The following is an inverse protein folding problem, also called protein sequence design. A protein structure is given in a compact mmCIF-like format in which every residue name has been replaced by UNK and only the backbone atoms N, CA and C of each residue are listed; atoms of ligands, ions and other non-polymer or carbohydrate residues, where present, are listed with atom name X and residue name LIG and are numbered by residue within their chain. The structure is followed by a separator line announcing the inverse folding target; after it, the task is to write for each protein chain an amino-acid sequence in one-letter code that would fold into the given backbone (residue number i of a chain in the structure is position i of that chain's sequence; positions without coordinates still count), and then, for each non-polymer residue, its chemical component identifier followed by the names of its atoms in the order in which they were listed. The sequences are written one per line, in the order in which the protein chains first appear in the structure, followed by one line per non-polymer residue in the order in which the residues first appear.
data_IF_612753079149
#
_entry.id   IF_612753079149
#
_cell.length_a   1.000
_cell.length_b   1.000
_cell.length_c   1.000
_cell.angle_alpha   90.00
_cell.angle_beta   90.00
_cell.angle_gamma   90.00
#
_symmetry.space_group_name_H-M   'P 1'
#
loop_
_entity.id
_entity.type
_entity.pdbx_description
1 polymer ?
#
# COMPACT_ATOMS: atom_id res chain seq x y z
N UNK A 1 -37.51 -15.09 -38.83
CA UNK A 1 -36.68 -15.01 -38.07
C UNK A 1 -36.35 -13.59 -37.56
N UNK A 2 -37.19 -13.10 -36.52
CA UNK A 2 -37.10 -13.91 -34.92
C UNK A 2 -35.88 -13.55 -34.39
N UNK A 3 -35.11 -13.13 -34.25
CA UNK A 3 -34.89 -12.96 -32.96
C UNK A 3 -34.35 -11.94 -31.84
N UNK A 4 -35.61 -11.51 -31.12
CA UNK A 4 -35.78 -10.40 -30.33
C UNK A 4 -34.91 -10.85 -29.12
N UNK A 5 -33.72 -10.00 -28.91
CA UNK A 5 -32.75 -10.32 -28.03
C UNK A 5 -33.14 -9.82 -26.86
N UNK A 6 -34.05 -9.16 -25.80
CA UNK A 6 -34.21 -8.59 -25.11
C UNK A 6 -33.14 -8.84 -24.38
N UNK A 7 -31.90 -7.99 -23.95
CA UNK A 7 -30.69 -7.74 -22.82
C UNK A 7 -31.28 -6.88 -21.71
N UNK A 8 -31.57 -6.91 -20.70
CA UNK A 8 -32.68 -6.25 -19.21
C UNK A 8 -31.22 -4.71 -19.07
N UNK A 9 -32.14 -3.66 -18.76
CA UNK A 9 -31.47 -2.98 -18.24
C UNK A 9 -31.06 -3.44 -16.45
N UNK A 10 -29.80 -3.76 -16.45
CA UNK A 10 -28.74 -4.49 -15.58
C UNK A 10 -27.44 -4.96 -16.02
N UNK A 11 -26.66 -4.27 -16.45
CA UNK A 11 -24.93 -4.88 -16.41
C UNK A 11 -24.31 -3.66 -15.95
N UNK A 12 -23.93 -3.64 -14.45
CA UNK A 12 -22.88 -3.37 -13.38
C UNK A 12 -21.68 -2.83 -14.81
N UNK A 13 -21.61 -1.96 -14.82
CA UNK A 13 -20.30 -1.43 -15.44
C UNK A 13 -19.26 -1.53 -14.33
N UNK A 14 -18.80 -2.81 -13.84
CA UNK A 14 -17.81 -2.73 -12.66
C UNK A 14 -16.62 -2.57 -13.74
N UNK A 15 -16.45 -1.06 -12.88
CA UNK A 15 -14.86 -0.48 -12.72
C UNK A 15 -14.19 -2.05 -13.26
N UNK A 16 -13.27 -2.60 -13.72
CA UNK A 16 -12.18 -3.43 -14.01
C UNK A 16 -11.36 -2.29 -12.52
N UNK A 17 -11.40 -2.53 -12.34
CA UNK A 17 -9.98 -1.71 -10.98
C UNK A 17 -8.81 -2.45 -11.67
N UNK A 18 -8.03 -1.48 -12.05
CA UNK A 18 -6.87 -1.50 -12.70
C UNK A 18 -6.10 -2.46 -11.77
N UNK A 19 -5.80 -3.82 -11.23
CA UNK A 19 -4.85 -4.31 -10.69
C UNK A 19 -3.62 -3.91 -11.43
N UNK A 20 -2.81 -2.77 -11.11
CA UNK A 20 -1.90 -2.29 -11.16
C UNK A 20 -0.95 -3.00 -9.38
N UNK A 21 -0.40 -3.97 -9.68
CA UNK A 21 0.31 -4.91 -8.92
C UNK A 21 1.13 -4.72 -9.17
N UNK A 22 1.74 -3.40 -9.60
CA UNK A 22 3.45 -3.43 -9.60
C UNK A 22 3.73 -1.86 -9.28
N UNK A 23 3.22 -0.86 -8.49
CA UNK A 23 3.17 0.33 -7.73
C UNK A 23 2.94 -0.03 -6.52
N UNK A 24 3.76 0.60 -5.47
CA UNK A 24 3.57 0.69 -4.20
C UNK A 24 1.65 1.39 -4.04
N UNK A 25 1.19 0.80 -3.43
CA UNK A 25 0.22 2.13 -3.51
C UNK A 25 0.16 3.21 -2.98
N UNK A 26 -0.84 4.21 -3.04
CA UNK A 26 -0.80 5.68 -2.91
C UNK A 26 -0.76 5.73 -1.26
N UNK A 27 -1.38 5.37 -0.97
CA UNK A 27 -1.47 5.13 0.72
C UNK A 27 -0.21 4.69 1.08
N UNK A 28 0.24 3.17 0.81
CA UNK A 28 1.81 3.20 1.32
C UNK A 28 2.81 3.92 1.17
N UNK A 29 2.61 4.64 -0.19
CA UNK A 29 4.17 5.67 -0.33
C UNK A 29 3.52 7.07 0.52
N UNK A 30 2.36 7.44 1.10
CA UNK A 30 2.23 8.88 1.55
C UNK A 30 2.66 8.30 3.40
N UNK A 31 2.24 6.73 3.65
CA UNK A 31 2.47 6.54 5.17
C UNK A 31 4.38 6.25 5.52
N UNK A 32 5.04 6.19 4.10
CA UNK A 32 6.59 5.57 3.76
C UNK A 32 7.36 7.26 4.02
N UNK A 33 6.91 8.26 3.45
CA UNK A 33 7.33 9.29 3.43
C UNK A 33 7.16 10.05 4.88
N UNK A 34 5.54 9.88 5.30
CA UNK A 34 5.03 10.63 6.21
C UNK A 34 6.45 9.70 7.55
N UNK A 35 6.51 8.46 7.27
CA UNK A 35 6.80 7.76 9.13
C UNK A 35 8.77 8.10 8.65
N UNK A 36 9.58 8.31 7.46
CA UNK A 36 10.78 8.91 7.33
C UNK A 36 11.15 10.47 7.62
N UNK A 37 10.10 11.37 7.73
CA UNK A 37 10.25 12.55 7.88
C UNK A 37 9.75 13.23 9.28
N UNK A 38 9.14 11.95 10.39
CA UNK A 38 9.27 11.69 11.59
C UNK A 38 10.70 11.07 12.38
N UNK A 39 11.05 10.17 11.33
CA UNK A 39 12.31 9.80 11.80
C UNK A 39 13.34 10.65 11.53
N UNK A 40 13.19 11.53 10.92
CA UNK A 40 14.63 12.05 10.39
C UNK A 40 15.26 11.41 9.27
N UNK A 41 14.75 10.43 8.59
CA UNK A 41 15.30 9.46 7.21
C UNK A 41 15.72 10.54 6.38
N UNK A 42 16.82 10.35 5.56
CA UNK A 42 16.86 11.32 4.12
C UNK A 42 15.49 11.03 3.51
N UNK A 43 15.45 9.77 3.33
CA UNK A 43 13.84 9.57 2.44
C UNK A 43 13.28 8.46 3.01
N UNK A 44 12.15 7.48 2.55
CA UNK A 44 11.85 6.39 2.76
C UNK A 44 12.72 5.01 1.84
N UNK A 45 13.72 5.17 1.77
CA UNK A 45 14.42 4.27 1.04
C UNK A 45 15.98 4.47 1.57
N UNK A 46 15.91 5.43 2.48
CA UNK A 46 17.38 5.73 3.15
C UNK A 46 17.33 4.27 4.39
N UNK A 47 17.44 2.82 4.01
CA UNK A 47 17.28 2.09 4.72
C UNK A 47 17.88 2.02 5.72
N UNK A 48 19.29 2.22 5.89
CA UNK A 48 20.06 2.46 6.76
C UNK A 48 19.78 2.88 8.25
N UNK A 49 18.84 3.81 7.66
CA UNK A 49 18.00 5.09 8.80
C UNK A 49 17.01 4.34 9.47
N UNK A 50 15.84 4.20 8.36
CA UNK A 50 14.63 3.15 8.50
C UNK A 50 14.30 2.04 8.86
N UNK A 51 15.33 0.78 8.68
CA UNK A 51 15.29 -0.18 9.29
C UNK A 51 15.64 -0.19 10.71
N UNK A 52 16.65 0.67 11.49
CA UNK A 52 16.82 0.35 12.55
C UNK A 52 15.81 1.68 13.27
N UNK A 53 15.27 2.67 12.85
CA UNK A 53 14.23 3.60 13.66
C UNK A 53 12.90 2.96 13.87
N UNK A 54 12.73 2.90 15.52
CA UNK A 54 11.47 2.42 16.16
C UNK A 54 10.27 4.11 15.74
N UNK A 55 10.91 4.85 15.44
CA UNK A 55 9.87 5.89 15.09
C UNK A 55 9.43 5.66 14.01
N UNK A 56 10.44 5.21 12.99
CA UNK A 56 9.93 5.00 11.29
C UNK A 56 8.62 3.97 11.52
N UNK A 57 9.31 2.63 12.36
CA UNK A 57 8.18 1.44 12.18
C UNK A 57 7.55 2.07 12.90
N UNK A 58 6.86 2.93 14.13
CA UNK A 58 5.31 2.86 15.00
C UNK A 58 4.58 3.92 14.46
N UNK A 59 5.22 4.94 13.18
CA UNK A 59 4.69 6.38 12.49
C UNK A 59 4.12 5.30 11.21
N UNK A 60 5.01 4.32 10.83
CA UNK A 60 4.50 3.76 9.79
C UNK A 60 3.22 2.45 10.06
N UNK A 61 3.49 2.25 10.63
CA UNK A 61 2.68 1.10 11.38
C UNK A 61 1.12 2.27 11.78
N UNK A 62 1.39 3.30 12.18
CA UNK A 62 0.23 4.02 12.73
C UNK A 62 -0.68 4.35 11.51
N UNK A 63 -0.07 4.82 10.52
CA UNK A 63 -0.45 5.34 9.56
C UNK A 63 -1.06 4.47 8.68
N UNK A 64 -0.46 3.49 8.78
CA UNK A 64 -1.03 2.04 7.97
C UNK A 64 -2.94 1.55 8.30
N UNK A 65 -1.96 0.98 9.87
CA UNK A 65 -3.62 0.96 10.17
C UNK A 65 -4.53 2.07 10.10
N UNK A 66 -4.72 3.04 10.06
CA UNK A 66 -5.47 3.99 10.06
C UNK A 66 -5.91 4.39 8.51
N UNK A 67 -5.11 4.39 7.60
CA UNK A 67 -5.51 4.87 6.15
C UNK A 67 -5.67 3.89 5.04
N UNK A 68 -4.72 2.79 5.42
CA UNK A 68 -4.31 1.78 4.11
C UNK A 68 -5.47 0.54 4.12
N UNK A 69 -5.36 -0.22 3.48
CA UNK A 69 -6.10 -1.49 2.94
C UNK A 69 -5.34 -2.72 3.94
N UNK A 70 -5.95 -3.38 4.18
CA UNK A 70 -5.31 -4.64 4.78
C UNK A 70 -4.30 -4.94 4.14
N UNK A 71 -4.17 -4.73 2.34
CA UNK A 71 -3.40 -5.60 1.28
C UNK A 71 -2.60 -4.57 1.43
N UNK A 72 -2.63 -3.62 1.77
CA UNK A 72 -1.79 -2.43 1.34
C UNK A 72 -0.44 -2.94 3.24
N UNK A 73 -1.02 -3.31 4.04
CA UNK A 73 -0.44 -3.69 5.25
C UNK A 73 0.36 -4.72 5.01
N UNK A 74 -0.40 -5.98 3.98
CA UNK A 74 0.63 -6.93 4.06
C UNK A 74 1.88 -6.78 2.87
N UNK A 75 1.18 -6.08 1.58
CA UNK A 75 2.21 -5.13 0.82
C UNK A 75 3.57 -4.58 1.27
N UNK A 76 3.45 -4.16 2.28
CA UNK A 76 4.43 -3.46 2.75
C UNK A 76 5.14 -4.07 4.28
N UNK A 77 4.67 -4.98 4.69
CA UNK A 77 5.30 -6.10 5.48
C UNK A 77 6.24 -6.97 4.57
N UNK A 78 6.10 -7.22 3.39
CA UNK A 78 6.91 -7.99 2.42
C UNK A 78 7.97 -7.37 1.87
N UNK A 79 7.79 -6.12 1.54
CA UNK A 79 9.05 -4.66 1.43
C UNK A 79 9.32 -4.66 2.17
N UNK A 80 9.00 -4.19 3.43
CA UNK A 80 9.58 -3.95 4.47
C UNK A 80 10.92 -5.37 4.95
N UNK A 81 10.31 -6.65 4.45
CA UNK A 81 11.06 -8.40 4.73
C UNK A 81 12.68 -7.86 3.55
N UNK A 82 11.81 -7.71 2.87
CA UNK A 82 13.10 -7.50 1.24
C UNK A 82 14.04 -6.50 1.64
N UNK A 83 13.68 -5.40 2.10
CA UNK A 83 14.78 -4.54 2.15
C UNK A 83 15.56 -3.62 3.45
N UNK A 84 15.02 -4.64 5.01
CA UNK A 84 15.02 -4.99 5.71
C UNK A 84 15.32 -6.08 6.71
N UNK A 85 15.16 -7.72 6.02
CA UNK A 85 15.29 -8.51 6.94
C UNK A 85 14.27 -8.74 7.54
N UNK A 86 13.29 -8.21 8.33
CA UNK A 86 12.20 -8.61 8.86
C UNK A 86 11.05 -7.36 8.40
N UNK A 87 10.21 -8.00 9.18
CA UNK A 87 8.84 -7.43 9.53
C UNK A 87 9.11 -5.78 10.03
N UNK A 88 8.26 -5.23 9.79
CA UNK A 88 8.16 -3.88 10.78
C UNK A 88 7.13 -4.61 12.02
N UNK A 89 7.69 -4.15 13.54
CA UNK A 89 6.76 -4.91 14.50
C UNK A 89 5.38 -4.24 14.75
#
# INVERSE_FOLDING_TARGET
MKLTIFFPLAAFLTWAVADCLEDPSPCLVKCLDNAADVAGCSSSSDYECTCPSTAFKETLGTCMKTNCTPEDVTAAGELHKERCGSAPE
#
